data_IF_488723272708
#
_entry.id   IF_488723272708
#
_cell.length_a   1.000
_cell.length_b   1.000
_cell.length_c   1.000
_cell.angle_alpha   90.00
_cell.angle_beta   90.00
_cell.angle_gamma   90.00
#
_symmetry.space_group_name_H-M   'P 1'
#
loop_
_entity.id
_entity.type
_entity.pdbx_description
1 polymer ?
#
# COMPACT_ATOMS: atom_id res chain seq x y z
N UNK A 1 16.58 -1.29 16.97
CA UNK A 1 15.65 -0.29 15.97
C UNK A 1 15.64 -1.21 14.31
N UNK A 2 14.86 -1.52 13.93
CA UNK A 2 14.43 -2.35 13.32
C UNK A 2 14.22 -1.09 11.87
N UNK A 3 14.89 -1.08 10.78
CA UNK A 3 14.62 0.17 9.74
C UNK A 3 14.33 -0.29 8.26
N UNK A 4 13.66 0.40 7.76
CA UNK A 4 13.20 0.19 6.32
C UNK A 4 13.20 1.38 5.85
N UNK A 5 13.64 0.83 4.11
CA UNK A 5 13.77 2.06 3.26
C UNK A 5 12.57 1.92 2.18
N UNK A 6 12.71 3.24 1.96
CA UNK A 6 11.87 3.30 0.99
C UNK A 6 13.39 3.33 -0.36
N UNK A 7 13.03 2.89 -1.42
CA UNK A 7 13.73 3.19 -2.64
C UNK A 7 13.04 2.75 -3.97
N UNK A 8 13.26 3.55 -5.01
CA UNK A 8 13.33 3.95 -6.35
C UNK A 8 13.54 2.25 -7.28
N UNK A 9 12.27 2.45 -7.70
CA UNK A 9 12.64 0.71 -8.00
C UNK A 9 12.07 0.15 -9.67
N UNK A 10 12.35 1.75 -10.35
CA UNK A 10 12.31 1.58 -11.83
C UNK A 10 13.42 1.19 -12.59
N UNK A 11 14.81 1.81 -11.80
CA UNK A 11 15.62 1.46 -12.48
C UNK A 11 16.41 0.54 -11.72
N UNK A 12 17.69 -0.22 -12.25
CA UNK A 12 18.89 -1.24 -11.29
C UNK A 12 20.06 -0.63 -11.58
N UNK A 13 20.75 -0.67 -10.37
CA UNK A 13 19.91 -0.97 -9.54
C UNK A 13 18.97 0.19 -8.33
N UNK A 14 18.54 -0.51 -7.48
CA UNK A 14 17.54 0.21 -7.37
C UNK A 14 17.75 1.40 -5.99
N UNK A 15 17.17 2.91 -6.15
CA UNK A 15 17.80 3.70 -5.30
C UNK A 15 17.62 4.00 -4.52
N UNK A 16 18.36 4.13 -3.32
CA UNK A 16 17.55 4.68 -1.90
C UNK A 16 17.34 6.13 -2.10
N UNK A 17 15.84 6.16 -1.09
CA UNK A 17 15.19 7.68 -1.06
C UNK A 17 15.16 8.13 0.44
N UNK A 18 14.94 7.51 1.25
CA UNK A 18 15.16 7.16 2.96
C UNK A 18 14.94 6.35 3.56
N UNK A 19 15.03 6.15 4.98
CA UNK A 19 14.85 5.22 5.91
C UNK A 19 13.78 5.81 7.16
N UNK A 20 13.04 4.77 7.13
CA UNK A 20 12.25 5.08 8.48
C UNK A 20 11.76 3.60 9.64
N UNK A 21 10.79 4.31 10.71
CA UNK A 21 11.42 3.50 11.71
C UNK A 21 10.39 2.29 11.60
N UNK A 22 9.30 2.02 10.89
CA UNK A 22 8.33 0.76 10.72
C UNK A 22 7.92 0.89 8.97
N UNK A 23 7.41 -0.19 8.88
CA UNK A 23 6.95 -0.74 7.58
C UNK A 23 5.97 -0.03 6.69
N UNK A 24 5.29 0.53 8.00
CA UNK A 24 4.02 1.05 7.47
C UNK A 24 4.50 2.27 6.95
N UNK A 25 5.42 3.47 7.96
CA UNK A 25 5.77 4.73 7.43
C UNK A 25 6.34 4.48 6.33
N UNK A 26 7.53 3.47 6.27
CA UNK A 26 7.74 3.45 4.76
C UNK A 26 7.25 3.44 3.55
N UNK A 27 6.04 2.36 4.13
CA UNK A 27 4.78 2.60 2.94
C UNK A 27 3.79 3.76 2.53
N UNK A 28 3.46 4.33 3.46
CA UNK A 28 3.14 5.83 3.61
C UNK A 28 4.22 6.55 2.42
N UNK A 29 5.24 6.87 2.87
CA UNK A 29 5.95 7.69 2.39
C UNK A 29 6.48 7.24 1.11
N UNK A 30 6.60 5.92 1.14
CA UNK A 30 6.67 5.66 -0.68
C UNK A 30 5.93 5.99 -1.46
N UNK A 31 4.35 6.01 -1.42
CA UNK A 31 3.19 6.62 -1.63
C UNK A 31 2.96 8.25 -1.64
N UNK A 32 3.25 8.93 -1.03
CA UNK A 32 3.51 10.10 -0.67
C UNK A 32 4.41 10.75 -1.67
N UNK A 33 5.76 10.28 -1.58
CA UNK A 33 6.58 10.25 -2.92
C UNK A 33 6.31 10.23 -4.04
N UNK A 34 6.06 9.30 -4.06
CA UNK A 34 5.36 8.52 -5.46
C UNK A 34 3.87 9.95 -6.18
N UNK A 35 3.12 10.26 -5.21
CA UNK A 35 2.52 11.63 -5.12
C UNK A 35 2.75 12.49 -6.14
N UNK A 36 4.39 12.99 -5.92
CA UNK A 36 4.91 14.19 -5.54
C UNK A 36 5.77 14.17 -7.02
N UNK A 37 6.48 13.10 -7.06
CA UNK A 37 6.93 12.49 -8.14
C UNK A 37 6.73 11.45 -9.34
N UNK A 38 5.86 12.15 -10.31
CA UNK A 38 4.88 11.38 -11.05
C UNK A 38 5.91 10.91 -12.15
N UNK A 39 5.08 9.70 -12.78
CA UNK A 39 6.51 8.57 -13.31
C UNK A 39 7.50 7.82 -12.93
N UNK A 40 8.06 8.15 -11.46
CA UNK A 40 9.00 7.52 -10.66
C UNK A 40 8.04 6.10 -10.01
N UNK A 41 8.21 4.79 -9.86
CA UNK A 41 7.89 3.64 -9.17
C UNK A 41 9.21 3.50 -7.54
N UNK A 42 8.09 3.53 -6.32
CA UNK A 42 8.97 3.48 -4.89
C UNK A 42 8.39 2.22 -5.00
N UNK A 43 9.16 1.42 -4.29
CA UNK A 43 8.78 0.46 -3.58
C UNK A 43 9.34 0.22 -1.79
N UNK A 44 9.47 -0.76 -0.85
CA UNK A 44 9.95 -0.44 0.19
C UNK A 44 11.26 -2.06 0.84
N UNK A 45 11.36 -1.78 1.20
CA UNK A 45 12.84 -2.78 2.02
C UNK A 45 13.03 -3.09 2.96
N UNK A 46 13.05 -4.59 3.93
CA UNK A 46 13.62 -4.47 5.05
C UNK A 46 14.87 -4.48 5.34
N UNK A 47 15.38 -3.41 5.49
CA UNK A 47 16.79 -2.80 5.90
C UNK A 47 17.53 -1.39 5.58
N UNK A 48 17.52 -0.61 6.45
CA UNK A 48 18.23 0.56 5.73
C UNK A 48 19.45 0.86 4.95
N UNK A 49 19.34 0.41 3.33
CA UNK A 49 19.96 0.51 2.40
C UNK A 49 21.37 2.23 2.49
N UNK A 50 21.05 2.48 3.71
CA UNK A 50 22.33 3.86 3.64
C UNK A 50 23.34 3.62 2.40
N UNK A 51 24.20 2.91 2.33
CA UNK A 51 25.04 2.70 1.71
C UNK A 51 24.98 2.26 -0.11
N UNK A 52 23.58 2.26 -0.29
CA UNK A 52 23.35 2.06 -1.29
C UNK A 52 23.45 3.40 -2.05
N UNK A 53 23.03 2.63 -3.72
CA UNK A 53 23.10 4.04 -4.97
C UNK A 53 22.04 4.57 -4.36
N UNK A 54 21.82 5.81 -4.67
CA UNK A 54 21.04 7.43 -3.93
C UNK A 54 20.73 7.69 -5.13
N UNK A 55 19.20 7.75 -5.12
CA UNK A 55 18.07 8.72 -5.53
C UNK A 55 18.17 10.07 -5.67
N UNK A 56 17.92 10.95 -6.99
CA UNK A 56 17.77 11.94 -7.30
C UNK A 56 17.76 12.87 -5.76
N UNK A 57 18.38 14.22 -5.68
CA UNK A 57 18.51 15.00 -4.73
C UNK A 57 16.90 15.33 -4.59
N UNK A 58 16.06 16.11 -5.69
CA UNK A 58 15.10 16.39 -5.86
C UNK A 58 13.65 15.16 -5.19
N UNK A 59 14.29 14.10 -5.14
CA UNK A 59 13.06 12.78 -4.72
C UNK A 59 13.48 12.55 -3.32
N UNK A 60 14.92 12.79 -3.15
CA UNK A 60 15.05 12.81 -0.97
C UNK A 60 14.90 13.32 -0.49
N UNK A 61 14.72 14.88 -0.82
CA UNK A 61 14.43 16.14 -0.66
C UNK A 61 12.80 16.11 -0.29
N UNK A 62 12.16 15.97 -1.00
CA UNK A 62 10.68 15.67 -1.37
C UNK A 62 10.32 15.06 0.30
N UNK A 63 11.00 13.16 0.25
CA UNK A 63 10.94 13.00 0.77
C UNK A 63 11.32 13.22 2.29
N UNK A 64 12.22 13.96 2.87
CA UNK A 64 12.53 14.80 3.97
C UNK A 64 11.37 16.22 3.89
N UNK A 65 10.74 16.63 3.61
CA UNK A 65 10.15 17.86 3.20
C UNK A 65 8.94 17.76 4.27
N UNK A 66 9.10 18.98 5.29
CA UNK A 66 7.82 19.06 6.60
C UNK A 66 6.81 18.82 5.84
N UNK A 67 6.00 19.01 5.23
CA UNK A 67 4.70 18.63 4.36
C UNK A 67 4.81 17.16 4.17
N UNK A 68 5.58 16.61 3.51
CA UNK A 68 5.26 14.84 3.52
C UNK A 68 5.51 14.23 5.01
N UNK A 69 6.79 14.99 5.74
CA UNK A 69 6.76 14.22 7.14
C UNK A 69 5.42 14.39 8.15
N UNK A 70 4.71 15.45 7.68
CA UNK A 70 3.81 15.77 8.65
C UNK A 70 2.29 15.03 8.10
N UNK A 71 2.23 14.98 6.64
CA UNK A 71 1.47 14.00 6.57
C UNK A 71 1.09 12.28 6.91
N UNK A 72 2.84 12.03 6.86
CA UNK A 72 2.94 10.83 6.85
C UNK A 72 2.84 10.61 8.66
N UNK A 73 3.02 11.43 9.68
CA UNK A 73 2.80 11.23 10.82
C UNK A 73 1.14 11.58 10.71
N UNK A 74 0.53 11.96 10.23
CA UNK A 74 -1.14 12.41 10.59
C UNK A 74 -1.65 10.88 10.15
N UNK A 75 -1.26 10.32 9.22
CA UNK A 75 -1.88 9.13 8.99
C UNK A 75 -1.55 8.02 9.52
N UNK A 76 -0.28 7.80 10.09
CA UNK A 76 0.06 6.88 11.11
C UNK A 76 -1.00 7.09 12.23
N UNK A 77 -0.78 8.26 12.93
CA UNK A 77 -2.06 8.56 13.94
C UNK A 77 -3.27 8.13 13.68
N UNK A 78 -4.07 8.67 12.67
CA UNK A 78 -5.39 8.29 12.38
C UNK A 78 -5.27 6.60 12.17
N UNK A 79 -4.37 5.55 11.90
CA UNK A 79 -4.42 4.28 11.78
C UNK A 79 -4.14 4.03 13.35
N UNK A 80 -4.11 4.58 14.35
CA UNK A 80 -3.07 3.91 15.42
C UNK A 80 -3.92 3.23 16.04
N UNK A 81 -5.33 2.82 16.07
CA UNK A 81 -5.94 2.15 16.91
C UNK A 81 -6.31 1.00 16.62
N UNK A 82 -6.43 0.66 14.73
CA UNK A 82 -6.68 0.21 13.46
C UNK A 82 -5.39 -0.57 13.44
N UNK A 83 -3.97 -0.23 13.90
CA UNK A 83 -2.66 -0.67 12.82
C UNK A 83 -1.55 -0.37 14.45
N UNK A 84 -1.59 -0.93 15.83
CA UNK A 84 -1.08 -0.14 16.64
C UNK A 84 0.36 -0.52 16.13
N UNK A 85 1.02 -1.84 15.73
CA UNK A 85 2.03 -2.53 15.65
C UNK A 85 2.66 -1.59 14.29
N UNK A 86 1.49 -0.86 13.79
CA UNK A 86 2.52 0.02 12.70
C UNK A 86 2.73 -1.42 11.36
N UNK A 87 1.94 -2.33 10.49
CA UNK A 87 2.35 -3.52 9.72
C UNK A 87 1.58 -2.65 8.22
N UNK A 88 2.13 -3.48 7.44
CA UNK A 88 1.71 -2.70 5.82
C UNK A 88 0.76 -3.16 5.97
N UNK A 89 0.16 -1.72 5.02
CA UNK A 89 -1.29 -1.93 4.62
C UNK A 89 -1.93 -2.38 3.37
N UNK A 90 -2.76 -3.49 3.21
CA UNK A 90 -3.42 -3.94 2.01
C UNK A 90 -4.73 -3.82 1.85
N UNK A 91 -4.83 -2.98 0.49
CA UNK A 91 -6.31 -2.55 -0.21
C UNK A 91 -6.74 -3.96 -0.39
N UNK A 92 -7.94 -4.22 -0.05
CA UNK A 92 -8.46 -5.59 -0.88
C UNK A 92 -9.95 -5.04 -1.85
N UNK A 93 -9.88 -5.89 -2.79
CA UNK A 93 -11.03 -4.94 -4.00
C UNK A 93 -11.97 -6.45 -4.13
N UNK A 94 -13.23 -6.55 -4.31
CA UNK A 94 -13.88 -7.22 -4.60
C UNK A 94 -14.56 -6.83 -5.82
N UNK A 95 -15.20 -7.70 -6.71
CA UNK A 95 -15.07 -7.88 -7.87
C UNK A 95 -16.73 -8.19 -8.60
N UNK A 96 -17.51 -7.92 -8.85
CA UNK A 96 -18.67 -8.68 -8.91
C UNK A 96 -18.84 -9.09 -11.13
N UNK A 97 -18.46 -10.21 -10.98
CA UNK A 97 -18.41 -10.58 -12.38
C UNK A 97 -19.43 -11.57 -13.13
N UNK A 98 -20.52 -10.92 -12.29
CA UNK A 98 -21.85 -11.79 -12.79
C UNK A 98 -22.59 -12.46 -11.89
N UNK A 99 -23.04 -13.65 -12.84
CA UNK A 99 -24.24 -14.72 -12.48
C UNK A 99 -23.17 -16.05 -12.94
N UNK A 100 -23.10 -16.84 -11.59
CA UNK A 100 -22.27 -18.38 -11.68
C UNK A 100 -21.66 -18.20 -9.77
N UNK A 101 -21.38 -19.69 -9.60
CA UNK A 101 -20.88 -19.70 -8.83
C UNK A 101 -19.54 -19.10 -8.31
N UNK A 102 -18.86 -18.55 -8.80
CA UNK A 102 -17.89 -17.65 -8.99
C UNK A 102 -18.19 -16.14 -8.73
N UNK A 103 -19.34 -15.87 -8.68
CA UNK A 103 -19.83 -13.77 -8.96
C UNK A 103 -18.99 -13.06 -8.44
N UNK A 104 -18.39 -13.49 -6.79
CA UNK A 104 -17.53 -12.37 -6.97
C UNK A 104 -15.93 -12.78 -6.76
N UNK A 105 -15.33 -12.22 -7.12
CA UNK A 105 -13.75 -12.03 -7.41
C UNK A 105 -13.01 -11.31 -6.51
N UNK A 106 -11.45 -11.59 -5.71
CA UNK A 106 -10.85 -10.71 -5.03
C UNK A 106 -9.51 -10.72 -5.52
N UNK A 107 -8.93 -9.52 -4.94
CA UNK A 107 -7.06 -9.13 -5.54
C UNK A 107 -6.87 -8.10 -4.23
N UNK A 108 -5.70 -8.38 -3.77
CA UNK A 108 -4.78 -7.23 -2.67
C UNK A 108 -3.82 -6.93 -3.60
N UNK A 109 -3.22 -5.59 -2.85
CA UNK A 109 -2.65 -4.50 -3.25
C UNK A 109 -1.99 -3.68 -2.25
N UNK A 110 -0.91 -3.88 -2.17
CA UNK A 110 -0.17 -2.82 -1.17
C UNK A 110 -0.79 -1.43 -1.29
N UNK A 111 -0.44 -0.36 0.07
CA UNK A 111 -0.70 0.80 0.16
C UNK A 111 -0.39 1.47 -1.21
N UNK A 112 1.15 1.03 -1.44
CA UNK A 112 1.78 2.61 -2.36
C UNK A 112 2.17 2.37 -4.00
N UNK A 113 1.09 0.72 -3.96
CA UNK A 113 0.88 0.46 -5.43
C UNK A 113 -0.03 0.93 -5.87
N UNK A 114 -0.10 2.59 -5.75
CA UNK A 114 -1.23 3.57 -6.82
C UNK A 114 -1.88 3.47 -8.07
N UNK A 115 -0.59 2.81 -9.02
CA UNK A 115 -1.12 2.43 -10.22
C UNK A 115 -1.98 1.18 -10.27
N UNK A 116 -1.98 0.56 -9.63
CA UNK A 116 -2.75 -0.94 -9.52
C UNK A 116 -4.08 -0.24 -8.38
N UNK A 117 -3.93 -0.08 -7.51
CA UNK A 117 -4.92 0.83 -6.93
C UNK A 117 -5.99 1.38 -7.82
N UNK A 118 -5.75 2.45 -8.56
CA UNK A 118 -6.25 3.69 -9.19
C UNK A 118 -6.69 2.85 -10.34
N UNK A 119 -6.25 1.53 -10.87
CA UNK A 119 -7.21 0.63 -11.74
C UNK A 119 -8.16 -0.17 -11.24
N UNK A 120 -7.86 -0.70 -10.45
CA UNK A 120 -8.62 -1.20 -9.58
C UNK A 120 -9.97 -0.62 -9.05
N UNK A 121 -10.27 0.55 -8.54
CA UNK A 121 -10.80 1.77 -8.49
C UNK A 121 -11.63 2.18 -9.52
N UNK A 122 -10.87 2.59 -10.91
CA UNK A 122 -11.96 2.65 -11.49
C UNK A 122 -12.11 1.50 -12.38
N UNK A 123 -12.58 0.44 -11.95
CA UNK A 123 -13.03 -0.83 -12.43
C UNK A 123 -14.54 -0.89 -12.62
N UNK A 124 -15.99 -1.22 -13.59
CA UNK A 124 -17.15 -1.00 -13.92
C UNK A 124 -17.68 -2.14 -12.67
N UNK A 125 -17.12 -3.20 -12.08
CA UNK A 125 -17.07 -4.54 -11.93
C UNK A 125 -16.83 -3.78 -10.43
N UNK A 126 -16.20 -3.56 -9.57
CA UNK A 126 -15.59 -3.15 -8.28
C UNK A 126 -17.18 -3.14 -7.12
N UNK A 127 -17.33 -4.07 -6.83
CA UNK A 127 -18.54 -4.01 -5.91
C UNK A 127 -18.25 -3.46 -4.50
N UNK A 128 -16.96 -3.69 -3.88
CA UNK A 128 -16.88 -3.53 -2.44
C UNK A 128 -15.32 -3.61 -2.41
N UNK A 129 -14.40 -2.66 -1.36
CA UNK A 129 -13.15 -2.35 -0.66
C UNK A 129 -13.41 -2.81 0.76
N UNK A 130 -12.15 -3.40 1.01
CA UNK A 130 -11.69 -3.55 2.87
C UNK A 130 -9.98 -3.48 2.66
N UNK A 131 -9.99 -3.49 4.28
CA UNK A 131 -8.45 -3.19 4.25
C UNK A 131 -8.00 -4.61 5.29
N UNK A 132 -6.85 -4.78 5.34
CA UNK A 132 -6.10 -5.87 6.34
C UNK A 132 -4.51 -5.35 6.29
N UNK A 133 -4.38 -5.13 7.18
CA UNK A 133 -2.41 -5.06 7.95
C UNK A 133 -1.85 -6.25 8.31
N UNK A 134 -0.83 -6.54 7.54
CA UNK A 134 0.17 -7.51 8.00
C UNK A 134 0.81 -8.14 7.06
N UNK A 135 1.19 -9.11 6.98
CA UNK A 135 2.36 -9.86 5.49
C UNK A 135 1.16 -9.61 4.41
N UNK A 136 1.39 -10.42 3.33
CA UNK A 136 0.93 -11.00 2.15
C UNK A 136 0.16 -11.57 2.52
N UNK A 137 -1.51 -11.33 1.94
CA UNK A 137 -2.14 -12.19 2.50
C UNK A 137 -2.40 -13.40 1.47
N UNK A 138 -2.55 -14.45 2.47
CA UNK A 138 -2.75 -15.66 2.19
C UNK A 138 -4.38 -15.76 1.23
N UNK A 139 -4.11 -16.32 -0.07
CA UNK A 139 -5.41 -17.09 -0.62
C UNK A 139 -6.54 -17.33 0.08
N UNK A 140 -6.37 -18.04 1.27
CA UNK A 140 -7.53 -18.29 2.54
C UNK A 140 -7.57 -16.66 2.81
N UNK A 141 -7.01 -16.28 3.54
CA UNK A 141 -7.70 -15.25 4.33
C UNK A 141 -8.50 -14.13 2.96
N UNK A 142 -7.88 -14.51 2.09
CA UNK A 142 -8.56 -13.23 0.67
C UNK A 142 -9.86 -14.00 0.31
N UNK A 143 -10.04 -15.54 0.32
CA UNK A 143 -11.15 -16.25 0.40
C UNK A 143 -12.34 -15.82 1.42
N UNK A 144 -11.98 -15.85 2.70
CA UNK A 144 -12.81 -15.86 3.92
C UNK A 144 -13.06 -14.44 3.95
N UNK A 145 -12.37 -13.55 3.42
CA UNK A 145 -12.97 -11.93 3.40
C UNK A 145 -14.03 -11.58 1.73
N UNK A 146 -13.71 -12.93 1.07
CA UNK A 146 -14.38 -12.58 0.17
C UNK A 146 -15.72 -13.47 0.69
N UNK A 147 -16.27 -14.53 1.25
CA UNK A 147 -17.36 -14.79 1.98
C UNK A 147 -18.08 -13.95 2.35
N UNK A 148 -17.31 -13.24 3.58
CA UNK A 148 -17.96 -12.19 4.69
C UNK A 148 -18.30 -11.03 3.67
N UNK A 149 -17.35 -10.71 2.73
CA UNK A 149 -18.14 -9.79 1.92
C UNK A 149 -19.47 -10.41 1.13
N UNK A 150 -19.64 -11.39 0.33
CA UNK A 150 -20.68 -11.43 -0.21
C UNK A 150 -21.87 -12.06 0.81
N UNK A 151 -21.79 -12.65 2.26
CA UNK A 151 -22.38 -12.20 3.14
C UNK A 151 -23.13 -10.93 3.50
N UNK A 152 -22.74 -10.22 3.56
CA UNK A 152 -22.65 -8.87 3.94
C UNK A 152 -24.14 -8.57 2.71
N UNK A 153 -23.39 -8.86 1.41
CA UNK A 153 -24.68 -8.09 0.32
C UNK A 153 -25.75 -8.63 0.02
N UNK A 154 -25.80 -10.04 0.35
CA UNK A 154 -26.83 -10.56 0.63
C UNK A 154 -27.88 -10.25 1.71
N UNK A 155 -27.11 -9.80 2.49
CA UNK A 155 -27.91 -9.43 3.93
C UNK A 155 -28.53 -7.81 3.53
N UNK A 156 -28.21 -7.53 2.36
CA UNK A 156 -28.62 -6.16 2.30
C UNK A 156 -29.93 -5.99 0.68
N UNK A 157 -29.91 -6.88 0.23
CA UNK A 157 -30.68 -7.41 -1.17
C UNK A 157 -32.06 -7.55 -0.58
#
# INVERSE_FOLDING_TARGET
MTYFSVVQIDMHPALYVAATGSARSAQILARLVAERCPGNVFGIRDSADFKGPKSNGFIRDCARSFEVQTLAAQELMAEADDNPDQLLKWHVYFYDSGAGESRFTVNAYLDHDRRVRAKCEADPTLAGRDVIYGDAPTMETLYLMLDAFAARQEAIA
#
